data_IF_304867165822
#
_entry.id   IF_304867165822
#
_cell.length_a   1.000
_cell.length_b   1.000
_cell.length_c   1.000
_cell.angle_alpha   90.00
_cell.angle_beta   90.00
_cell.angle_gamma   90.00
#
_symmetry.space_group_name_H-M   'P 1'
#
loop_
_entity.id
_entity.type
_entity.pdbx_description
1 polymer ?
#
# COMPACT_ATOMS: atom_id res chain seq x y z
N UNK A 1 -42.32 -43.76 -21.80
CA UNK A 1 -41.56 -42.84 -22.89
C UNK A 1 -42.66 -41.62 -22.73
N UNK A 2 -41.91 -40.60 -21.85
CA UNK A 2 -42.22 -39.61 -21.79
C UNK A 2 -41.12 -38.20 -22.18
N UNK A 3 -42.08 -37.79 -23.17
CA UNK A 3 -41.28 -36.68 -24.31
C UNK A 3 -41.19 -35.44 -23.40
N UNK A 4 -39.67 -35.18 -22.72
CA UNK A 4 -39.00 -34.13 -22.93
C UNK A 4 -39.18 -33.03 -23.47
N UNK A 5 -39.93 -31.88 -23.92
CA UNK A 5 -40.29 -30.91 -24.50
C UNK A 5 -39.30 -29.87 -24.49
N UNK A 6 -38.38 -30.40 -25.49
CA UNK A 6 -37.53 -28.65 -25.28
C UNK A 6 -37.99 -27.16 -25.50
N UNK A 7 -37.54 -26.44 -24.22
CA UNK A 7 -38.52 -25.24 -24.22
C UNK A 7 -37.25 -24.30 -24.94
N UNK A 8 -36.96 -24.15 -26.05
CA UNK A 8 -36.31 -23.32 -26.76
C UNK A 8 -37.16 -21.94 -26.58
N UNK A 9 -36.37 -21.38 -26.05
CA UNK A 9 -36.53 -19.79 -24.93
C UNK A 9 -35.75 -18.82 -26.11
N UNK A 10 -36.92 -18.47 -27.04
CA UNK A 10 -36.73 -17.50 -28.36
C UNK A 10 -36.32 -15.92 -27.34
N UNK A 11 -34.47 -15.87 -27.01
CA UNK A 11 -34.46 -14.52 -26.22
C UNK A 11 -33.79 -13.21 -27.07
N UNK A 12 -34.75 -12.93 -27.92
CA UNK A 12 -34.58 -12.29 -29.05
C UNK A 12 -35.34 -10.94 -28.73
N UNK A 13 -35.11 -10.00 -27.79
CA UNK A 13 -36.26 -9.03 -27.53
C UNK A 13 -36.26 -8.40 -26.46
N UNK A 14 -35.96 -8.99 -25.22
CA UNK A 14 -35.53 -8.22 -23.67
C UNK A 14 -34.54 -7.61 -23.44
N UNK A 15 -33.62 -7.73 -24.51
CA UNK A 15 -32.29 -7.24 -24.20
C UNK A 15 -32.01 -5.15 -24.00
N UNK A 16 -32.59 -5.01 -24.68
CA UNK A 16 -32.85 -3.80 -25.47
C UNK A 16 -33.15 -3.05 -23.70
N UNK A 17 -33.76 -3.13 -23.31
CA UNK A 17 -35.16 -2.16 -22.22
C UNK A 17 -34.28 -2.28 -20.67
N UNK A 18 -33.73 -3.17 -20.63
CA UNK A 18 -32.91 -3.89 -19.17
C UNK A 18 -31.46 -3.14 -19.48
N UNK A 19 -31.05 -3.59 -20.67
CA UNK A 19 -29.66 -3.07 -20.72
C UNK A 19 -29.24 -1.32 -21.22
N UNK A 20 -30.51 -0.61 -21.11
CA UNK A 20 -30.89 0.90 -21.44
C UNK A 20 -30.99 1.47 -20.16
N UNK A 21 -32.09 0.57 -19.25
CA UNK A 21 -31.84 0.94 -17.60
C UNK A 21 -30.67 0.83 -16.60
N UNK A 22 -29.71 -0.98 -17.22
CA UNK A 22 -28.68 -0.78 -16.50
C UNK A 22 -27.68 0.57 -16.74
N UNK A 23 -27.81 0.59 -18.08
CA UNK A 23 -26.90 1.77 -18.36
C UNK A 23 -27.22 3.29 -17.70
N UNK A 24 -28.47 3.76 -17.81
CA UNK A 24 -28.58 4.60 -17.30
C UNK A 24 -28.14 5.10 -15.51
N UNK A 25 -28.52 3.64 -15.22
CA UNK A 25 -27.57 3.22 -13.84
C UNK A 25 -26.46 4.02 -13.92
N UNK A 26 -25.53 3.62 -14.16
CA UNK A 26 -23.86 3.28 -14.39
C UNK A 26 -23.71 4.36 -15.09
N UNK A 27 -24.82 5.67 -15.83
CA UNK A 27 -23.84 6.54 -16.38
C UNK A 27 -23.13 7.69 -15.95
N UNK A 28 -23.72 7.84 -14.25
CA UNK A 28 -23.80 9.12 -13.39
C UNK A 28 -22.13 8.59 -13.12
N UNK A 29 -21.81 7.72 -12.92
CA UNK A 29 -20.41 6.83 -12.16
C UNK A 29 -19.54 6.64 -13.80
N UNK A 30 -20.21 6.79 -14.79
CA UNK A 30 -19.06 6.64 -15.67
C UNK A 30 -18.76 7.98 -16.30
N UNK A 31 -19.37 9.05 -15.69
CA UNK A 31 -19.11 10.36 -16.51
C UNK A 31 -18.63 11.07 -15.19
N UNK A 32 -18.27 10.80 -13.96
CA UNK A 32 -17.47 11.22 -13.11
C UNK A 32 -16.34 10.14 -13.16
N UNK A 33 -16.02 8.97 -13.45
CA UNK A 33 -14.94 8.70 -13.89
C UNK A 33 -13.87 9.19 -15.18
N UNK A 34 -14.82 9.45 -16.46
CA UNK A 34 -14.41 9.81 -17.14
C UNK A 34 -14.08 11.54 -16.75
N UNK A 35 -14.91 12.41 -16.54
CA UNK A 35 -14.22 13.83 -16.21
C UNK A 35 -13.03 13.72 -15.00
N UNK A 36 -13.22 13.48 -14.07
CA UNK A 36 -12.39 13.24 -12.74
C UNK A 36 -11.55 12.46 -13.02
N UNK A 37 -11.11 11.46 -13.73
CA UNK A 37 -9.96 10.70 -13.36
C UNK A 37 -9.55 10.17 -14.95
N UNK A 38 -10.31 9.82 -16.07
CA UNK A 38 -9.58 9.36 -17.45
C UNK A 38 -9.34 10.65 -17.99
N UNK A 39 -10.39 11.73 -18.39
CA UNK A 39 -9.42 13.08 -18.78
C UNK A 39 -8.08 13.99 -18.39
N UNK A 40 -8.16 13.80 -16.55
CA UNK A 40 -6.95 14.24 -16.10
C UNK A 40 -5.56 13.36 -16.52
N UNK A 41 -5.64 11.87 -16.46
CA UNK A 41 -5.05 11.10 -16.91
C UNK A 41 -4.05 11.18 -17.93
N UNK A 42 -5.10 10.95 -19.20
CA UNK A 42 -4.65 11.71 -20.33
C UNK A 42 -3.87 12.57 -20.69
N UNK A 43 -4.96 13.70 -20.14
CA UNK A 43 -3.94 15.23 -20.26
C UNK A 43 -2.49 15.30 -19.91
N UNK A 44 -2.75 15.01 -18.11
CA UNK A 44 -1.11 14.79 -17.66
C UNK A 44 -0.51 13.26 -18.44
N UNK A 45 -0.83 12.63 -19.16
CA UNK A 45 -0.09 12.03 -20.36
C UNK A 45 0.39 13.12 -21.36
N UNK A 46 -0.53 13.82 -21.94
CA UNK A 46 0.23 14.40 -22.61
C UNK A 46 1.14 15.99 -22.53
N UNK A 47 0.80 16.40 -21.40
CA UNK A 47 1.47 17.16 -20.47
C UNK A 47 3.24 16.67 -20.22
N UNK A 48 3.06 15.09 -20.16
CA UNK A 48 4.30 14.65 -19.69
C UNK A 48 5.44 15.05 -21.14
N UNK A 49 5.21 14.81 -22.37
CA UNK A 49 6.14 15.04 -23.23
C UNK A 49 5.81 16.99 -23.48
N UNK A 50 5.71 17.78 -22.64
CA UNK A 50 5.83 19.21 -22.55
C UNK A 50 7.06 19.60 -21.68
N UNK A 51 7.18 20.82 -22.51
CA UNK A 51 8.06 21.60 -21.21
C UNK A 51 6.70 22.92 -20.78
N UNK A 52 6.41 22.78 -19.83
CA UNK A 52 5.05 23.41 -19.21
C UNK A 52 5.04 23.95 -17.64
N UNK A 53 5.19 25.13 -17.40
CA UNK A 53 5.23 25.66 -15.79
C UNK A 53 4.51 26.18 -15.57
N UNK A 54 3.13 26.29 -15.93
CA UNK A 54 1.79 26.99 -15.72
C UNK A 54 1.53 27.98 -16.17
N UNK A 55 2.48 29.31 -16.14
CA UNK A 55 2.25 30.52 -16.07
C UNK A 55 2.06 30.59 -17.84
N UNK A 56 2.64 29.49 -18.82
CA UNK A 56 2.92 29.41 -20.27
C UNK A 56 1.87 28.43 -20.58
N UNK A 57 1.87 28.70 -22.32
CA UNK A 57 1.96 27.16 -22.75
C UNK A 57 2.48 26.32 -23.08
N UNK A 58 1.98 25.34 -22.59
CA UNK A 58 2.92 24.20 -23.09
C UNK A 58 3.33 24.20 -24.31
N UNK A 59 4.63 23.77 -24.17
CA UNK A 59 5.52 23.54 -25.45
C UNK A 59 6.20 22.21 -25.46
N UNK A 60 5.25 21.35 -26.63
CA UNK A 60 5.85 20.23 -27.36
C UNK A 60 7.59 19.59 -27.23
N UNK A 61 8.01 19.28 -26.32
CA UNK A 61 9.42 18.48 -26.38
C UNK A 61 9.97 17.49 -26.75
N UNK A 62 8.80 16.27 -27.04
CA UNK A 62 9.01 15.14 -27.32
C UNK A 62 9.56 14.38 -25.98
N UNK A 63 10.38 13.51 -25.79
CA UNK A 63 10.69 12.16 -24.89
C UNK A 63 11.83 13.46 -24.13
N UNK A 64 12.46 14.50 -23.95
CA UNK A 64 13.36 15.37 -23.27
C UNK A 64 13.57 15.22 -21.77
N UNK A 65 11.69 15.51 -21.57
CA UNK A 65 11.87 14.97 -20.10
C UNK A 65 12.13 13.27 -19.52
N UNK A 66 11.88 12.52 -20.19
CA UNK A 66 12.35 11.08 -19.39
C UNK A 66 13.57 11.02 -20.13
N UNK A 67 14.23 11.46 -20.88
CA UNK A 67 15.80 11.79 -21.14
C UNK A 67 16.29 12.12 -20.22
N UNK A 68 16.05 13.57 -19.71
CA UNK A 68 16.85 13.55 -18.18
C UNK A 68 16.42 13.38 -17.10
N UNK A 69 15.31 12.50 -16.82
CA UNK A 69 14.82 11.80 -15.57
C UNK A 69 15.69 10.72 -15.55
N UNK A 70 16.38 10.03 -16.74
CA UNK A 70 17.35 8.58 -16.88
C UNK A 70 18.58 9.14 -17.09
N UNK A 71 19.19 10.14 -17.12
CA UNK A 71 20.47 10.67 -16.74
C UNK A 71 21.10 11.96 -16.43
N UNK A 72 20.39 12.45 -16.37
CA UNK A 72 20.69 13.60 -15.52
C UNK A 72 20.04 14.28 -14.47
N UNK A 73 18.77 12.92 -13.36
CA UNK A 73 18.25 12.98 -12.35
C UNK A 73 18.86 12.50 -11.47
N UNK A 74 19.70 13.20 -10.49
CA UNK A 74 20.05 12.60 -9.52
C UNK A 74 19.32 12.32 -8.21
N UNK A 75 18.79 13.93 -8.16
CA UNK A 75 17.22 13.43 -7.38
C UNK A 75 16.26 12.21 -7.81
N UNK A 76 16.06 12.00 -9.10
CA UNK A 76 15.28 10.72 -8.96
C UNK A 76 15.48 9.19 -8.43
N UNK A 77 16.91 9.32 -8.90
CA UNK A 77 18.06 8.22 -8.03
C UNK A 77 17.51 8.21 -6.52
N UNK A 78 17.74 8.88 -5.74
CA UNK A 78 17.59 9.31 -4.66
C UNK A 78 16.37 9.13 -4.42
N UNK A 79 15.42 9.33 -5.00
CA UNK A 79 14.04 9.40 -4.25
C UNK A 79 13.42 8.17 -4.64
N UNK A 80 14.15 6.78 -6.10
CA UNK A 80 13.69 5.77 -5.93
C UNK A 80 14.26 4.68 -4.71
N UNK A 81 15.24 4.77 -4.60
CA UNK A 81 15.95 4.09 -3.48
C UNK A 81 15.21 4.62 -2.29
N UNK A 82 15.13 5.47 -1.36
CA UNK A 82 14.15 6.26 -0.57
C UNK A 82 13.03 5.38 -0.21
N UNK A 83 12.14 5.40 -1.56
CA UNK A 83 10.94 4.89 -1.50
C UNK A 83 10.79 3.11 -1.91
N UNK A 84 11.41 2.38 -2.20
CA UNK A 84 11.92 1.46 -2.30
C UNK A 84 12.20 0.88 -0.72
N UNK A 85 13.37 1.31 -0.52
CA UNK A 85 14.07 0.63 0.82
C UNK A 85 12.51 1.21 1.76
N UNK A 86 12.24 2.20 2.09
CA UNK A 86 10.68 2.37 2.90
C UNK A 86 9.54 1.49 2.21
N UNK A 87 9.34 0.97 1.05
CA UNK A 87 7.57 0.31 0.63
C UNK A 87 8.08 -0.75 1.22
N UNK A 88 9.50 -1.67 0.86
CA UNK A 88 9.94 -3.20 1.16
C UNK A 88 9.74 -2.66 2.57
N UNK A 89 10.00 -2.36 3.59
CA UNK A 89 10.80 -2.23 5.06
C UNK A 89 9.43 -2.31 5.83
N UNK A 90 8.62 -0.96 5.34
CA UNK A 90 7.70 -1.08 5.61
C UNK A 90 5.99 -1.99 5.53
N UNK A 91 6.11 -2.52 4.42
CA UNK A 91 5.51 -3.48 3.80
C UNK A 91 5.75 -4.86 5.05
N UNK A 92 6.54 -5.14 5.15
CA UNK A 92 7.82 -6.33 5.30
C UNK A 92 7.31 -6.66 7.35
N UNK A 93 7.44 -5.65 7.62
CA UNK A 93 7.57 -5.24 9.16
C UNK A 93 6.47 -5.14 9.90
N UNK A 94 5.02 -4.16 9.17
CA UNK A 94 3.67 -3.65 9.49
C UNK A 94 2.95 -5.10 9.02
N UNK A 95 3.22 -6.08 8.22
CA UNK A 95 2.27 -6.66 8.10
C UNK A 95 2.54 -8.33 8.91
N UNK A 96 4.23 -8.52 9.05
CA UNK A 96 4.75 -9.62 9.88
C UNK A 96 3.87 -9.00 11.04
N UNK A 97 4.26 -7.93 11.81
CA UNK A 97 3.53 -7.68 13.15
C UNK A 97 2.27 -7.09 13.13
N UNK A 98 1.44 -7.15 12.18
CA UNK A 98 -0.40 -7.13 12.08
C UNK A 98 -0.30 -8.90 12.40
N UNK A 99 0.15 -10.06 11.66
CA UNK A 99 -0.10 -10.76 11.44
C UNK A 99 -0.23 -11.60 13.16
N UNK A 100 0.92 -11.10 13.38
CA UNK A 100 1.50 -11.51 14.57
C UNK A 100 0.41 -11.02 15.90
N UNK A 101 -0.07 -9.95 16.00
CA UNK A 101 -1.09 -9.42 16.81
C UNK A 101 -2.46 -9.96 16.28
N UNK A 102 -2.84 -10.26 14.71
CA UNK A 102 -3.98 -11.03 14.36
C UNK A 102 -4.36 -12.52 15.22
N UNK A 103 -2.75 -13.50 15.51
CA UNK A 103 -2.68 -14.62 15.86
C UNK A 103 -2.99 -14.40 17.67
N UNK A 104 -2.51 -13.18 18.15
CA UNK A 104 -2.55 -13.19 19.25
C UNK A 104 -4.12 -12.98 20.09
N UNK A 105 -4.87 -12.20 19.15
CA UNK A 105 -6.08 -11.55 19.53
C UNK A 105 -6.86 -12.46 19.05
N UNK A 106 -6.63 -13.73 18.04
CA UNK A 106 -7.55 -14.99 17.94
C UNK A 106 -7.40 -15.97 19.03
N UNK A 107 -6.31 -15.96 19.87
CA UNK A 107 -6.62 -16.44 20.68
C UNK A 107 -7.61 -16.28 22.42
N UNK A 108 -8.21 -17.19 22.88
CA UNK A 108 -9.48 -16.75 23.78
C UNK A 108 -8.52 -16.49 24.83
N UNK A 109 -8.46 -14.86 24.81
CA UNK A 109 -7.74 -14.22 25.99
C UNK A 109 -9.33 -13.27 26.46
N UNK A 110 -9.00 -12.88 27.86
CA UNK A 110 -10.37 -12.21 28.41
C UNK A 110 -9.79 -10.58 28.35
N UNK A 111 -10.96 -10.10 27.59
CA UNK A 111 -10.56 -8.48 27.05
C UNK A 111 -10.18 -8.47 25.78
N UNK A 112 -10.41 -9.45 24.47
CA UNK A 112 -10.10 -9.31 23.30
C UNK A 112 -10.61 -8.59 22.78
N UNK A 113 -11.86 -8.16 23.29
CA UNK A 113 -12.69 -6.91 22.15
C UNK A 113 -11.61 -5.57 22.78
N UNK A 114 -11.12 -5.18 23.72
CA UNK A 114 -10.65 -3.86 24.59
C UNK A 114 -9.32 -4.09 23.56
N UNK A 115 -8.70 -5.17 23.45
CA UNK A 115 -6.96 -4.91 23.00
C UNK A 115 -7.54 -4.68 21.37
N UNK A 116 -8.01 -5.03 20.92
CA UNK A 116 -8.62 -5.13 19.33
C UNK A 116 -8.92 -3.85 19.41
N UNK A 117 -9.81 -2.96 20.13
CA UNK A 117 -9.56 -1.49 20.03
C UNK A 117 -8.42 -0.94 19.74
N UNK A 118 -7.79 -1.09 20.92
CA UNK A 118 -6.25 -0.19 21.10
C UNK A 118 -5.19 -0.12 20.32
N UNK A 119 -5.34 -1.35 19.48
CA UNK A 119 -4.63 -1.78 18.58
C UNK A 119 -5.40 -0.87 16.94
N UNK A 120 -6.56 -1.12 17.25
CA UNK A 120 -6.86 -0.62 15.78
C UNK A 120 -6.84 0.89 15.91
N UNK A 121 -7.06 1.81 17.07
CA UNK A 121 -7.41 2.74 17.18
C UNK A 121 -6.16 3.75 16.44
N UNK A 122 -4.74 3.23 16.31
CA UNK A 122 -4.16 4.50 15.60
C UNK A 122 -4.54 4.17 14.32
N UNK A 123 -5.02 3.38 13.50
CA UNK A 123 -5.15 3.51 12.12
C UNK A 123 -6.33 4.28 11.92
N UNK A 124 -6.80 4.51 12.34
CA UNK A 124 -7.92 5.74 12.41
C UNK A 124 -7.74 7.17 12.29
N UNK A 125 -6.40 7.16 13.24
CA UNK A 125 -5.45 8.34 13.11
C UNK A 125 -5.31 9.37 11.86
N UNK A 126 -5.71 10.59 11.82
CA UNK A 126 -5.69 11.33 10.88
C UNK A 126 -3.98 11.66 9.99
N UNK A 127 -3.28 11.34 8.88
CA UNK A 127 -2.10 11.16 8.63
C UNK A 127 -1.18 12.45 8.93
N UNK A 128 -1.89 13.23 9.03
CA UNK A 128 -1.32 14.61 9.35
C UNK A 128 -0.82 14.80 11.17
N UNK A 129 -1.96 14.42 11.59
CA UNK A 129 -2.06 14.20 13.16
C UNK A 129 -0.74 13.19 13.64
N UNK A 130 -0.74 12.05 13.19
CA UNK A 130 0.01 11.24 13.20
C UNK A 130 1.50 11.56 12.89
N UNK A 131 1.37 11.93 11.74
CA UNK A 131 3.05 12.39 11.56
C UNK A 131 3.55 13.46 12.61
N UNK A 132 2.96 14.53 13.20
CA UNK A 132 2.43 15.45 14.06
C UNK A 132 3.29 14.60 15.35
N UNK A 133 2.34 13.54 15.55
CA UNK A 133 2.69 13.06 17.26
C UNK A 133 4.14 12.26 17.06
N UNK A 134 4.48 11.45 16.07
CA UNK A 134 5.56 10.92 15.75
C UNK A 134 6.92 11.86 15.48
N UNK A 135 6.88 13.24 15.27
CA UNK A 135 7.31 13.88 15.10
C UNK A 135 8.10 14.28 16.39
N UNK A 136 7.06 14.52 17.38
CA UNK A 136 7.31 15.19 18.74
C UNK A 136 8.16 13.86 19.37
N UNK A 137 7.87 12.71 19.31
CA UNK A 137 8.41 11.03 20.06
C UNK A 137 9.66 11.21 19.31
N UNK A 138 9.82 11.56 17.97
CA UNK A 138 11.27 11.71 18.00
C UNK A 138 11.99 12.45 17.91
N UNK A 139 11.73 13.55 18.64
CA UNK A 139 12.53 15.08 18.95
C UNK A 139 13.79 14.37 19.56
N UNK A 140 14.72 14.64 19.05
CA UNK A 140 16.31 14.65 19.54
C UNK A 140 16.41 15.18 21.01
N UNK A 141 15.93 16.54 21.30
CA UNK A 141 16.15 17.14 22.85
C UNK A 141 14.80 16.39 23.72
N UNK A 142 13.84 16.97 23.31
CA UNK A 142 12.78 16.95 24.49
C UNK A 142 11.63 15.85 24.15
N UNK A 143 12.14 14.78 22.88
CA UNK A 143 11.02 13.39 22.91
C UNK A 143 10.91 12.53 23.68
N UNK A 144 9.89 11.48 23.42
CA UNK A 144 9.47 11.23 24.49
C UNK A 144 10.74 9.77 24.50
N UNK A 145 10.87 9.47 23.45
CA UNK A 145 11.89 8.44 23.01
C UNK A 145 13.46 8.12 23.60
N UNK A 146 13.82 9.89 23.16
CA UNK A 146 15.35 10.03 24.15
C UNK A 146 14.99 10.17 25.48
N UNK A 147 13.94 10.71 26.12
CA UNK A 147 13.77 10.33 27.39
C UNK A 147 13.54 9.53 28.27
N UNK A 148 12.89 8.34 27.57
CA UNK A 148 13.44 6.80 27.99
C UNK A 148 14.82 6.45 27.59
N UNK A 149 15.45 6.61 26.25
CA UNK A 149 16.35 6.13 26.45
C UNK A 149 17.55 6.22 27.26
N UNK A 150 17.32 7.65 27.80
CA UNK A 150 18.56 8.33 28.64
C UNK A 150 18.52 7.97 29.78
N UNK A 151 16.79 7.61 30.47
CA UNK A 151 16.96 6.97 31.87
C UNK A 151 16.98 5.75 31.83
N UNK A 152 17.54 4.60 30.90
CA UNK A 152 18.06 3.63 31.01
C UNK A 152 19.57 3.72 30.03
N UNK A 153 20.58 4.94 30.65
CA UNK A 153 21.12 4.99 30.24
C UNK A 153 21.87 4.94 28.67
N UNK A 154 21.36 4.96 27.62
CA UNK A 154 21.23 5.05 26.39
C UNK A 154 21.70 6.60 25.87
N UNK A 155 22.64 7.22 25.10
CA UNK A 155 22.56 8.31 24.91
C UNK A 155 21.27 8.90 23.42
N UNK A 156 21.37 9.85 23.61
CA UNK A 156 20.46 10.50 22.37
C UNK A 156 20.61 10.08 20.99
N UNK A 157 19.62 9.80 20.80
CA UNK A 157 19.64 9.42 19.26
C UNK A 157 18.47 10.08 18.31
N UNK A 158 19.10 9.85 16.91
CA UNK A 158 18.78 10.85 15.96
C UNK A 158 17.63 10.23 15.19
N UNK A 159 16.27 10.13 15.32
CA UNK A 159 15.81 9.17 14.83
C UNK A 159 15.76 9.51 13.28
N UNK A 160 14.84 10.77 13.23
CA UNK A 160 14.36 11.18 11.76
C UNK A 160 15.61 12.48 10.83
N UNK A 161 16.31 12.46 12.11
CA UNK A 161 17.58 13.76 11.41
C UNK A 161 19.07 12.77 11.90
N UNK A 162 19.35 11.47 11.45
CA UNK A 162 20.32 10.98 11.48
C UNK A 162 20.10 10.14 9.66
N UNK A 163 20.68 10.22 9.25
CA UNK A 163 20.78 9.66 7.40
C UNK A 163 20.70 8.07 7.79
N UNK A 164 21.37 7.52 8.43
CA UNK A 164 21.18 5.80 8.83
C UNK A 164 19.67 5.35 9.09
N UNK A 165 19.45 6.32 10.53
CA UNK A 165 17.93 6.05 11.04
C UNK A 165 16.59 6.55 10.33
N UNK A 166 16.69 7.76 9.64
CA UNK A 166 15.71 8.03 9.14
C UNK A 166 14.57 6.97 8.95
N UNK A 167 15.09 6.24 7.66
CA UNK A 167 14.37 4.91 7.16
C UNK A 167 13.51 4.27 7.95
N UNK A 168 14.85 3.92 9.26
CA UNK A 168 14.39 2.68 10.01
C UNK A 168 13.29 3.08 11.23
N UNK A 169 13.23 4.48 11.40
CA UNK A 169 12.50 5.51 12.43
C UNK A 169 10.95 5.58 11.61
N UNK A 170 10.65 5.43 10.09
CA UNK A 170 9.54 5.53 9.56
C UNK A 170 9.04 4.25 9.23
N UNK A 171 9.66 3.47 8.85
CA UNK A 171 9.14 1.88 9.06
C UNK A 171 8.53 1.71 10.52
N UNK A 172 9.41 1.87 11.66
CA UNK A 172 9.08 1.39 12.97
C UNK A 172 7.46 2.04 13.35
N UNK A 173 7.29 3.50 13.15
CA UNK A 173 5.90 4.50 12.62
C UNK A 173 5.09 3.96 12.32
N UNK A 174 5.50 3.32 10.89
CA UNK A 174 4.75 2.63 9.83
C UNK A 174 3.42 1.24 10.77
N UNK A 175 4.34 0.47 11.33
CA UNK A 175 3.59 -0.58 12.26
C UNK A 175 2.97 -0.44 13.18
N UNK A 176 2.83 1.22 14.23
CA UNK A 176 1.74 1.14 14.64
C UNK A 176 0.60 1.93 14.26
N UNK A 177 0.40 2.09 12.57
CA UNK A 177 -0.75 1.83 12.14
C UNK A 177 -1.53 1.05 11.62
N UNK A 178 -0.64 -0.19 11.75
CA UNK A 178 -1.32 -1.63 10.89
C UNK A 178 -3.04 -2.28 11.72
N UNK A 179 -3.21 -1.30 12.33
CA UNK A 179 -4.84 -2.09 12.85
C UNK A 179 -5.71 -2.10 11.78
N UNK A 180 -5.56 -1.66 10.78
CA UNK A 180 -6.49 -2.55 9.89
C UNK A 180 -6.30 -3.50 9.22
N UNK A 181 -5.36 -3.66 8.57
CA UNK A 181 -4.10 -5.23 7.99
C UNK A 181 -4.11 -6.56 9.24
N UNK A 182 -4.19 -5.89 10.64
CA UNK A 182 -4.44 -7.07 11.60
C UNK A 182 -5.83 -7.48 11.48
N UNK A 183 -6.93 -6.18 11.21
CA UNK A 183 -8.31 -6.93 11.07
C UNK A 183 -8.73 -7.80 10.47
N UNK A 184 -8.07 -7.67 8.89
CA UNK A 184 -8.32 -8.77 7.83
C UNK A 184 -7.32 -9.65 8.20
N UNK A 185 -6.06 -9.79 8.45
CA UNK A 185 -5.67 -10.88 8.92
C UNK A 185 -6.31 -12.00 10.27
N UNK A 186 -7.00 -11.53 11.11
CA UNK A 186 -7.71 -12.03 11.89
C UNK A 186 -9.21 -12.53 11.17
N UNK A 187 -9.82 -11.84 10.52
CA UNK A 187 -10.64 -12.40 9.59
C UNK A 187 -10.41 -13.66 8.80
N UNK A 188 -9.39 -13.65 8.32
CA UNK A 188 -8.48 -14.92 7.31
C UNK A 188 -8.14 -15.80 8.28
N UNK A 189 -7.95 -15.87 9.48
CA UNK A 189 -7.02 -16.26 10.12
C UNK A 189 -8.67 -17.06 11.22
N UNK A 190 -10.00 -16.66 11.00
CA UNK A 190 -11.34 -16.97 12.04
C UNK A 190 -11.78 -18.04 10.43
N UNK A 191 -11.83 -17.44 9.24
CA UNK A 191 -12.39 -18.35 8.24
C UNK A 191 -11.60 -19.83 7.93
N UNK A 192 -10.46 -20.15 8.71
CA UNK A 192 -10.12 -21.27 8.53
C UNK A 192 -10.57 -22.30 9.39
N UNK A 193 -11.09 -23.62 8.51
CA UNK A 193 -12.20 -24.78 9.12
C UNK A 193 -11.29 -25.09 10.75
N UNK A 194 -11.95 -25.42 11.45
CA UNK A 194 -11.94 -25.76 12.55
C UNK A 194 -11.03 -27.68 12.29
N UNK A 195 -12.07 -27.70 11.73
CA UNK A 195 -11.54 -29.35 11.38
C UNK A 195 -10.35 -29.82 10.68
N UNK A 196 -9.70 -28.85 9.84
CA UNK A 196 -8.24 -28.96 9.81
C UNK A 196 -7.34 -29.11 10.59
N UNK A 197 -7.63 -27.90 11.67
CA UNK A 197 -6.61 -27.55 13.05
C UNK A 197 -6.89 -28.76 13.53
N UNK A 198 -8.17 -29.33 13.98
CA UNK A 198 -8.51 -30.89 14.85
C UNK A 198 -7.41 -31.72 14.26
N UNK A 199 -7.64 -32.25 12.57
CA UNK A 199 -7.09 -33.41 11.98
C UNK A 199 -5.50 -33.47 12.52
N UNK A 200 -5.02 -31.88 12.16
CA UNK A 200 -3.54 -31.87 12.88
C UNK A 200 -2.81 -32.38 13.78
N UNK A 201 -4.27 -31.92 15.34
CA UNK A 201 -3.97 -32.37 16.20
C UNK A 201 -3.83 -33.80 16.65
N UNK A 202 -4.98 -34.60 15.76
CA UNK A 202 -4.92 -36.03 15.91
C UNK A 202 -4.47 -36.80 15.35
N UNK A 203 -3.03 -36.13 14.48
CA UNK A 203 -1.85 -36.05 14.18
C UNK A 203 -0.65 -36.39 15.02
N UNK A 204 -1.34 -35.63 16.38
CA UNK A 204 -0.05 -35.37 17.13
C UNK A 204 0.98 -34.54 16.99
N UNK A 205 0.31 -33.10 15.86
CA UNK A 205 0.88 -32.25 15.91
C UNK A 205 0.69 -31.27 16.95
N UNK A 206 1.08 -30.20 16.87
CA UNK A 206 1.67 -28.99 18.27
C UNK A 206 1.22 -27.90 17.11
N UNK A 207 0.63 -26.42 18.14
CA UNK A 207 0.73 -25.09 17.76
C UNK A 207 1.07 -24.99 16.24
N UNK A 208 2.64 -24.92 16.17
CA UNK A 208 3.51 -24.82 15.25
C UNK A 208 3.25 -25.44 14.05
N UNK A 209 2.89 -26.76 14.11
CA UNK A 209 2.38 -27.60 12.97
C UNK A 209 1.39 -27.06 12.01
N UNK A 210 0.28 -26.58 13.16
CA UNK A 210 -1.00 -26.04 13.11
C UNK A 210 -0.67 -24.56 12.59
N UNK A 211 0.45 -24.10 12.56
CA UNK A 211 -0.10 -22.78 12.67
C UNK A 211 0.88 -22.71 10.99
N UNK A 212 1.97 -23.58 10.79
CA UNK A 212 2.69 -23.57 9.57
C UNK A 212 1.90 -24.31 8.25
N UNK A 213 1.42 -25.63 8.46
CA UNK A 213 0.80 -26.73 7.73
C UNK A 213 -1.01 -26.19 7.29
N UNK A 214 -1.23 -25.74 8.17
CA UNK A 214 -2.91 -25.22 7.99
C UNK A 214 -2.84 -23.80 8.08
N UNK A 215 -2.58 -22.76 8.85
CA UNK A 215 -3.52 -21.53 8.80
C UNK A 215 -2.92 -20.43 7.96
N UNK A 216 -1.03 -20.98 8.21
CA UNK A 216 -0.38 -20.00 7.04
C UNK A 216 -0.73 -20.07 5.32
N UNK A 217 -1.05 -21.33 4.73
CA UNK A 217 -1.25 -21.90 3.78
C UNK A 217 -2.93 -21.46 3.88
N UNK A 218 -4.17 -21.80 4.13
CA UNK A 218 -5.16 -21.05 4.37
C UNK A 218 -5.40 -19.94 4.12
N UNK A 219 -4.89 -19.04 5.13
CA UNK A 219 -4.75 -17.54 5.35
C UNK A 219 -3.82 -17.09 3.82
N UNK A 220 -3.22 -17.49 2.66
CA UNK A 220 -2.46 -17.25 2.03
C UNK A 220 -3.04 -16.04 1.35
N UNK A 221 -3.92 -16.66 0.56
CA UNK A 221 -4.78 -15.03 -0.37
C UNK A 221 -4.80 -14.43 0.45
N UNK A 222 -5.18 -13.94 1.73
CA UNK A 222 -5.08 -12.75 2.74
C UNK A 222 -3.71 -11.73 3.16
N UNK A 223 -2.91 -12.54 3.17
CA UNK A 223 -1.63 -12.37 3.24
C UNK A 223 -0.63 -11.63 2.09
N UNK A 224 -0.95 -12.30 0.70
CA UNK A 224 -1.41 -11.65 -0.65
C UNK A 224 -1.09 -10.22 -0.67
N UNK A 225 -2.87 -10.83 -0.35
CA UNK A 225 -3.75 -8.88 -0.67
C UNK A 225 -3.05 -8.11 0.14
N UNK A 226 -3.03 -8.16 1.38
CA UNK A 226 -2.63 -6.99 2.27
C UNK A 226 -1.11 -6.87 1.85
N UNK A 227 -0.34 -7.55 1.65
CA UNK A 227 1.40 -7.23 1.49
C UNK A 227 1.22 -6.42 -0.05
N UNK A 228 0.11 -7.08 -0.92
CA UNK A 228 0.02 -6.20 -1.94
C UNK A 228 -0.50 -4.91 -1.91
N UNK A 229 -1.11 -4.51 -0.94
CA UNK A 229 -2.06 -3.54 -1.09
C UNK A 229 -0.91 -2.24 -0.03
N UNK A 230 -0.24 -2.63 0.78
CA UNK A 230 1.11 -2.75 1.43
C UNK A 230 1.56 -1.79 1.15
N UNK A 231 2.26 -2.55 -0.36
CA UNK A 231 3.53 -2.18 -0.91
C UNK A 231 2.95 -0.99 -2.27
N UNK A 232 1.97 -1.12 -2.88
CA UNK A 232 1.19 0.14 -3.28
C UNK A 232 0.89 1.30 -2.53
N UNK A 233 0.16 0.83 -1.45
CA UNK A 233 0.21 2.10 -0.31
C UNK A 233 1.87 2.89 0.21
N UNK A 234 2.58 2.49 0.73
CA UNK A 234 3.99 2.41 0.90
C UNK A 234 5.03 3.11 -0.17
N UNK A 235 4.67 2.68 -1.67
CA UNK A 235 4.86 3.50 -2.92
C UNK A 235 4.76 4.55 -2.77
N UNK A 236 3.53 5.21 -2.39
CA UNK A 236 2.77 6.63 -2.65
C UNK A 236 3.09 7.47 -1.18
N UNK A 237 3.96 6.96 -0.33
CA UNK A 237 4.35 7.90 0.63
C UNK A 237 4.46 9.05 0.32
N UNK A 238 3.60 9.93 1.30
CA UNK A 238 4.26 11.52 0.87
C UNK A 238 4.11 12.04 1.88
N UNK A 239 3.05 12.06 3.12
CA UNK A 239 3.02 12.57 3.74
C UNK A 239 4.23 13.01 5.25
N UNK A 240 5.01 11.59 5.51
CA UNK A 240 5.96 11.03 6.61
C UNK A 240 7.51 11.97 5.22
N UNK A 241 7.32 12.06 4.47
CA UNK A 241 8.65 13.19 3.47
C UNK A 241 8.40 14.62 3.99
N UNK A 242 7.13 15.06 3.59
CA UNK A 242 6.46 16.43 3.93
C UNK A 242 5.93 17.22 4.77
N UNK A 243 6.15 16.38 6.04
CA UNK A 243 5.27 16.76 7.16
C UNK A 243 6.71 16.61 8.05
N UNK A 244 7.19 15.50 8.02
CA UNK A 244 8.32 14.97 9.14
C UNK A 244 9.88 15.71 8.94
N UNK A 245 10.36 15.03 7.68
CA UNK A 245 11.52 15.22 6.97
C UNK A 245 12.14 16.26 6.29
N UNK A 246 11.43 16.81 5.58
CA UNK A 246 11.30 17.67 4.57
C UNK A 246 12.17 16.92 2.76
N UNK A 247 12.23 15.30 3.26
CA UNK A 247 13.02 14.69 2.49
C UNK A 247 14.53 14.74 2.89
N UNK A 248 14.91 15.12 4.07
CA UNK A 248 16.20 15.12 4.60
C UNK A 248 16.58 13.47 5.59
N UNK A 249 17.47 13.90 6.65
CA UNK A 249 18.65 14.40 6.16
C UNK A 249 19.31 13.89 4.55
N UNK A 250 19.75 14.66 3.69
CA UNK A 250 20.45 14.06 2.72
C UNK A 250 19.92 13.64 1.86
N UNK A 251 18.50 14.22 1.25
CA UNK A 251 17.84 13.42 0.22
C UNK A 251 17.68 11.92 1.01
N UNK A 252 17.81 11.30 2.14
CA UNK A 252 17.44 9.58 2.24
C UNK A 252 16.19 9.45 2.59
N UNK A 253 15.28 10.28 2.93
CA UNK A 253 13.64 10.03 3.10
C UNK A 253 13.36 11.17 1.94
N UNK A 254 13.58 11.40 0.47
CA UNK A 254 13.45 11.99 -0.40
C UNK A 254 12.46 11.10 -0.87
N UNK A 255 10.97 10.51 -0.46
CA UNK A 255 10.00 9.76 -0.93
C UNK A 255 9.84 10.19 -2.56
N UNK A 256 9.36 9.43 -3.40
CA UNK A 256 9.26 9.76 -4.87
C UNK A 256 8.22 10.81 -4.86
N UNK A 257 6.61 10.48 -4.36
CA UNK A 257 5.48 10.90 -4.38
C UNK A 257 6.20 12.65 -4.12
N UNK A 258 7.29 12.51 -2.76
CA UNK A 258 7.08 13.95 -2.23
C UNK A 258 8.27 14.67 -3.25
N UNK A 259 8.64 14.33 -3.75
CA UNK A 259 10.14 14.48 -5.18
C UNK A 259 9.01 15.41 -6.18
N UNK A 260 8.10 14.08 -6.72
CA UNK A 260 7.33 14.62 -7.81
C UNK A 260 6.36 16.15 -7.07
N UNK A 261 5.55 16.16 -6.45
CA UNK A 261 5.11 16.90 -5.87
C UNK A 261 6.12 18.70 -5.35
N UNK A 262 7.31 18.47 -5.01
CA UNK A 262 7.89 19.32 -5.03
C UNK A 262 9.08 19.96 -6.36
N UNK A 263 8.73 19.34 -7.45
CA UNK A 263 9.21 19.62 -8.68
C UNK A 263 7.58 20.10 -9.56
N UNK A 264 6.51 20.02 -8.82
CA UNK A 264 5.27 20.27 -9.88
C UNK A 264 5.30 21.63 -8.82
N UNK A 265 4.85 21.73 -7.88
CA UNK A 265 4.38 22.69 -7.15
C UNK A 265 5.38 23.97 -6.88
N UNK A 266 6.97 23.36 -5.98
CA UNK A 266 7.85 24.25 -5.37
C UNK A 266 8.72 24.65 -6.54
N UNK A 267 8.82 23.99 -7.62
CA UNK A 267 9.38 24.34 -9.03
C UNK A 267 9.11 24.54 -10.23
N UNK A 268 7.72 25.08 -9.80
CA UNK A 268 6.32 25.06 -11.05
C UNK A 268 7.61 24.49 -12.17
N UNK A 269 7.80 22.82 -12.56
CA UNK A 269 7.96 22.15 -13.50
C UNK A 269 7.18 21.29 -13.72
N UNK A 270 5.57 21.72 -14.31
CA UNK A 270 4.58 20.94 -14.16
C UNK A 270 4.68 19.69 -15.57
N UNK A 271 5.14 20.12 -15.96
CA UNK A 271 5.68 18.98 -17.50
C UNK A 271 6.43 18.01 -17.10
N UNK A 272 7.89 18.47 -16.38
CA UNK A 272 8.29 17.43 -15.87
C UNK A 272 8.00 16.49 -15.25
N UNK A 273 6.77 17.15 -14.06
CA UNK A 273 6.46 16.08 -12.61
C UNK A 273 5.04 15.03 -13.18
N UNK A 274 4.78 15.66 -14.87
CA UNK A 274 4.08 14.39 -15.23
C UNK A 274 4.50 13.29 -16.14
N UNK A 275 5.71 13.52 -16.50
CA UNK A 275 6.60 12.79 -16.33
C UNK A 275 7.61 11.72 -15.40
N UNK A 276 7.44 12.57 -14.43
CA UNK A 276 7.64 11.60 -13.39
C UNK A 276 6.59 10.85 -12.76
N UNK A 277 5.10 11.03 -12.74
CA UNK A 277 4.33 10.52 -12.24
C UNK A 277 4.25 9.36 -13.28
N UNK A 278 4.52 9.70 -14.92
CA UNK A 278 4.01 8.48 -15.59
C UNK A 278 5.18 7.77 -15.39
N UNK A 279 6.62 7.54 -15.13
CA UNK A 279 7.54 7.06 -14.79
C UNK A 279 7.18 6.15 -13.49
N UNK A 280 6.45 6.61 -12.53
CA UNK A 280 6.10 5.81 -11.21
C UNK A 280 5.32 5.12 -11.51
N UNK A 281 4.26 5.49 -12.25
CA UNK A 281 3.00 4.45 -12.65
C UNK A 281 3.51 3.55 -13.46
N UNK A 282 4.44 3.52 -14.44
CA UNK A 282 5.25 2.02 -15.37
C UNK A 282 6.01 1.61 -14.30
N UNK A 283 6.74 2.27 -12.87
CA UNK A 283 7.59 1.34 -12.15
C UNK A 283 6.50 0.42 -11.17
N UNK A 284 5.12 0.78 -10.88
CA UNK A 284 4.53 0.35 -9.80
C UNK A 284 3.53 -0.73 -10.74
N UNK A 285 3.06 -0.78 -11.97
CA UNK A 285 2.37 -1.67 -12.58
C UNK A 285 3.81 -3.16 -13.33
N UNK A 286 4.76 -2.54 -13.15
CA UNK A 286 5.91 -3.77 -13.69
C UNK A 286 5.97 -4.68 -11.97
N UNK A 287 6.69 -3.69 -11.12
CA UNK A 287 6.61 -4.28 -9.82
C UNK A 287 5.47 -5.27 -9.38
N UNK A 288 3.72 -4.95 -9.56
CA UNK A 288 2.90 -5.15 -9.13
C UNK A 288 2.82 -6.53 -10.19
N UNK A 289 2.94 -6.09 -11.36
CA UNK A 289 3.02 -7.02 -12.28
C UNK A 289 4.29 -8.66 -11.99
N UNK A 290 5.32 -8.44 -11.46
CA UNK A 290 6.25 -9.38 -10.89
C UNK A 290 5.78 -10.17 -9.46
N UNK A 291 5.31 -9.02 -9.00
CA UNK A 291 4.63 -9.57 -7.38
C UNK A 291 3.50 -10.69 -8.06
N UNK A 292 2.64 -10.23 -8.60
CA UNK A 292 1.67 -11.49 -8.66
C UNK A 292 2.30 -12.79 -9.83
N UNK A 293 2.81 -12.70 -10.24
CA UNK A 293 3.78 -13.64 -11.71
C UNK A 293 4.14 -14.53 -10.27
N UNK A 294 5.21 -13.90 -9.35
CA UNK A 294 6.23 -14.64 -8.35
C UNK A 294 5.04 -15.28 -7.46
N UNK A 295 4.24 -14.97 -6.85
CA UNK A 295 3.62 -15.16 -5.35
C UNK A 295 2.05 -16.31 -5.90
N UNK A 296 1.64 -15.55 -6.79
CA UNK A 296 0.31 -16.28 -7.29
C UNK A 296 0.08 -17.46 -7.34
N UNK A 297 1.27 -18.15 -7.67
CA UNK A 297 1.71 -19.73 -8.06
C UNK A 297 1.47 -20.32 -5.97
N UNK A 298 1.94 -19.57 -4.99
CA UNK A 298 1.79 -19.98 -3.91
C UNK A 298 0.93 -19.99 -3.20
N UNK A 299 -0.37 -19.03 -3.74
CA UNK A 299 -1.48 -18.56 -2.71
C UNK A 299 -2.59 -20.15 -3.23
N UNK A 300 -3.15 -20.34 -2.22
CA UNK A 300 -3.94 -21.47 -1.70
C UNK A 300 -5.08 -21.01 -2.47
N UNK A 301 -5.70 -21.50 -3.49
CA UNK A 301 -7.15 -21.33 -4.12
C UNK A 301 -8.14 -22.13 -3.35
N UNK A 302 -8.78 -22.30 -2.75
CA UNK A 302 -10.14 -23.21 -2.85
C UNK A 302 -10.92 -23.06 -3.79
N UNK A 303 -10.73 -24.26 -4.57
CA UNK A 303 -10.84 -24.30 -5.89
C UNK A 303 -10.53 -24.33 -6.93
N UNK A 304 -8.83 -24.54 -6.83
CA UNK A 304 -8.00 -24.48 -8.02
C UNK A 304 -8.05 -25.84 -8.36
N UNK A 305 -8.83 -26.97 -9.43
CA UNK A 305 -8.26 -28.18 -9.52
C UNK A 305 -7.01 -28.08 -10.64
N UNK A 306 -5.93 -28.90 -9.97
CA UNK A 306 -4.86 -29.11 -11.16
C UNK A 306 -5.05 -29.16 -12.23
N UNK A 307 -5.03 -28.91 -13.32
CA UNK A 307 -4.49 -28.95 -14.66
C UNK A 307 -2.82 -28.14 -14.76
#
# INVERSE_FOLDING_TARGET
>A
MQQVREIHVHRKGKWNRNARAGFLFVLPAILGFMMFCAIPIVYSGYLSFTDWNVFKAPKLIGFKNYVKIFTNDYLFTEAIAATFKFALGSTVFSSIYAFLLALLLNADVKGRSVFRTIFYLPSIVPAVANCMLWSWLYNKDFGLFNSVLMAVGIPKQSFIAGQGSVIPSLIFMSMWGCGSTMIIYLAGIQGVPQQLKEAVRIDGGNYWHELINVTIPMVSPTIFFNVLMGLIGSFQAFNQAFLMTGGGPNNKSLFYSYYLYSTAFKQNKMGYACALGWVMFIIMIVFTALFFKTFSKRVFLEGGDGE
#
